data_IF_907921347533
#
_entry.id   IF_907921347533
#
_cell.length_a   1.000
_cell.length_b   1.000
_cell.length_c   1.000
_cell.angle_alpha   90.00
_cell.angle_beta   90.00
_cell.angle_gamma   90.00
#
_symmetry.space_group_name_H-M   'P 1'
#
loop_
_entity.id
_entity.type
_entity.pdbx_description
1 polymer ?
#
# COMPACT_ATOMS: atom_id res chain seq x y z
N UNK A 1 2.45 -17.94 -6.35
CA UNK A 1 2.22 -17.63 -5.59
C UNK A 1 1.18 -18.27 -4.13
N UNK A 2 1.92 -18.22 -3.38
CA UNK A 2 0.88 -19.67 -2.70
C UNK A 2 -0.08 -19.16 -2.30
N UNK A 3 -1.14 -20.12 -2.18
CA UNK A 3 -2.64 -20.24 -2.22
C UNK A 3 -3.25 -19.91 -0.59
N UNK A 4 -2.00 -19.92 -0.22
CA UNK A 4 -2.48 -19.19 1.84
C UNK A 4 -2.01 -17.67 1.46
N UNK A 5 -1.69 -17.44 0.76
CA UNK A 5 -0.99 -15.72 1.10
C UNK A 5 -2.37 -15.05 0.84
N UNK A 6 -2.80 -13.81 1.45
CA UNK A 6 -3.66 -13.01 1.15
C UNK A 6 -2.76 -11.80 1.01
N UNK A 7 -2.79 -11.94 -0.17
CA UNK A 7 -1.40 -10.59 -0.71
C UNK A 7 -2.15 -10.44 -2.09
N UNK A 8 -2.40 -8.90 -2.85
CA UNK A 8 -2.83 -8.77 -3.89
C UNK A 8 -1.80 -7.83 -3.89
N UNK A 9 -1.66 -7.70 -5.78
CA UNK A 9 -0.24 -7.20 -6.49
C UNK A 9 -1.03 -6.26 -7.29
N UNK A 10 -0.98 -4.99 -7.50
CA UNK A 10 -1.20 -4.07 -8.73
C UNK A 10 0.23 -3.43 -9.30
N UNK A 11 0.28 -3.22 -10.57
CA UNK A 11 1.48 -2.59 -10.93
C UNK A 11 0.55 -0.77 -11.65
N UNK A 12 0.78 0.16 -11.34
CA UNK A 12 0.43 1.20 -11.19
C UNK A 12 1.42 1.85 -12.04
N UNK A 13 0.90 2.48 -13.50
CA UNK A 13 1.47 3.27 -14.15
C UNK A 13 1.32 4.47 -13.68
N UNK A 14 2.72 5.29 -14.00
CA UNK A 14 3.19 6.79 -14.29
C UNK A 14 3.17 7.15 -15.35
N UNK A 15 2.50 8.80 -15.61
CA UNK A 15 3.14 9.27 -17.14
C UNK A 15 4.75 9.23 -16.63
N UNK A 16 5.30 8.87 -17.62
CA UNK A 16 6.93 9.01 -17.99
C UNK A 16 7.40 7.09 -18.00
N UNK A 17 6.32 6.48 -17.92
CA UNK A 17 6.76 5.11 -17.93
C UNK A 17 7.42 4.49 -16.76
N UNK A 18 7.23 4.98 -15.74
CA UNK A 18 7.86 4.53 -14.48
C UNK A 18 6.53 3.47 -14.00
N UNK A 19 6.76 2.79 -12.70
CA UNK A 19 5.72 1.99 -12.60
C UNK A 19 5.68 1.84 -10.91
N UNK A 20 4.95 1.65 -10.49
CA UNK A 20 4.37 1.51 -9.07
C UNK A 20 4.33 0.19 -8.80
N UNK A 21 4.61 -0.79 -7.68
CA UNK A 21 4.08 -1.75 -7.26
C UNK A 21 3.14 -1.39 -6.00
N UNK A 22 2.27 -2.08 -6.47
CA UNK A 22 1.10 -1.51 -5.18
C UNK A 22 0.88 -3.39 -4.42
N UNK A 23 1.43 -3.23 -3.37
CA UNK A 23 0.56 -4.79 -2.84
C UNK A 23 -0.67 -4.54 -1.50
N UNK A 24 -1.47 -4.96 -1.59
CA UNK A 24 -2.31 -5.13 -0.58
C UNK A 24 -2.40 -6.69 0.22
N UNK A 25 -1.44 -6.05 1.72
CA UNK A 25 -1.41 -7.43 2.21
C UNK A 25 -2.21 -7.25 3.89
N UNK A 26 -3.18 -8.65 3.45
CA UNK A 26 -4.07 -9.38 5.10
C UNK A 26 -3.35 -9.91 5.87
N UNK A 27 -2.97 -9.88 6.87
CA UNK A 27 -2.60 -10.65 8.01
C UNK A 27 -2.95 -11.13 9.18
N UNK A 28 -3.85 -11.71 9.70
CA UNK A 28 -4.79 -12.04 10.53
C UNK A 28 -4.22 -12.31 11.73
N UNK A 29 -4.24 -11.92 12.80
CA UNK A 29 -3.32 -12.23 14.28
C UNK A 29 -3.17 -13.39 14.13
N UNK A 30 -3.71 -14.83 13.95
CA UNK A 30 -3.39 -16.19 14.34
C UNK A 30 -2.67 -16.91 13.07
N UNK A 31 -2.43 -16.19 11.56
CA UNK A 31 -1.80 -16.54 10.95
C UNK A 31 -0.10 -16.23 11.44
N UNK A 32 0.46 -17.32 10.67
CA UNK A 32 2.13 -16.83 11.11
C UNK A 32 2.69 -16.14 9.93
N UNK A 33 3.96 -15.33 10.37
CA UNK A 33 5.14 -14.24 9.76
C UNK A 33 5.06 -14.39 8.02
N UNK A 34 4.06 -15.63 7.57
CA UNK A 34 4.66 -16.24 6.24
C UNK A 34 4.47 -14.78 5.19
N UNK A 35 3.64 -14.27 5.49
CA UNK A 35 3.36 -12.50 4.04
C UNK A 35 4.34 -12.32 4.26
N UNK A 36 4.70 -11.61 5.49
CA UNK A 36 6.04 -10.53 5.41
C UNK A 36 7.48 -11.42 5.08
N UNK A 37 7.42 -12.87 5.11
CA UNK A 37 8.58 -13.64 4.93
C UNK A 37 8.82 -13.67 3.19
N UNK A 38 7.48 -13.81 2.89
CA UNK A 38 7.43 -13.70 1.02
C UNK A 38 7.62 -12.46 0.76
N UNK A 39 6.92 -11.58 1.10
CA UNK A 39 7.64 -10.02 0.52
C UNK A 39 8.93 -9.75 0.78
N UNK A 40 10.00 -10.35 1.87
CA UNK A 40 11.28 -9.93 2.52
C UNK A 40 11.55 -10.93 1.17
N UNK A 41 11.34 -12.09 0.80
CA UNK A 41 12.49 -12.71 -0.21
C UNK A 41 11.95 -12.70 -1.57
N UNK A 42 10.85 -11.68 -1.89
CA UNK A 42 10.48 -11.86 -3.30
C UNK A 42 10.29 -10.19 -3.79
N UNK A 43 10.57 -9.54 -2.98
CA UNK A 43 9.93 -7.86 -2.97
C UNK A 43 11.05 -7.49 -4.58
N UNK A 44 12.47 -7.68 -4.31
CA UNK A 44 12.85 -7.25 -5.37
C UNK A 44 12.72 -7.97 -6.44
N UNK A 45 13.08 -9.16 -6.70
CA UNK A 45 12.41 -9.75 -7.60
C UNK A 45 11.15 -9.27 -8.22
N UNK A 46 10.38 -9.62 -7.55
CA UNK A 46 9.14 -8.25 -8.32
C UNK A 46 9.15 -7.23 -8.90
N UNK A 47 9.56 -6.69 -8.04
CA UNK A 47 10.38 -4.79 -8.74
C UNK A 47 10.49 -4.96 -10.35
N UNK A 48 11.79 -5.72 -10.18
CA UNK A 48 12.64 -6.15 -11.21
C UNK A 48 11.74 -6.32 -12.64
N UNK A 49 11.26 -7.98 -12.63
CA UNK A 49 10.49 -8.26 -13.18
C UNK A 49 9.49 -7.55 -13.77
N UNK A 50 8.70 -6.38 -12.83
CA UNK A 50 7.54 -5.57 -13.59
C UNK A 50 8.32 -4.18 -13.92
N UNK A 51 9.72 -3.65 -13.51
CA UNK A 51 9.93 -2.51 -13.89
C UNK A 51 9.29 -1.33 -13.19
N UNK A 52 8.98 -1.97 -11.77
CA UNK A 52 8.72 -0.91 -10.84
C UNK A 52 9.81 -0.42 -10.45
N UNK A 53 10.18 1.01 -10.24
CA UNK A 53 10.57 1.74 -9.15
C UNK A 53 10.49 2.35 -7.80
N UNK A 54 9.42 1.71 -7.71
CA UNK A 54 8.65 2.77 -6.20
C UNK A 54 8.31 1.17 -5.70
N UNK A 55 7.46 1.20 -4.25
CA UNK A 55 6.68 0.14 -3.85
C UNK A 55 6.09 0.89 -2.47
N UNK A 56 4.60 0.69 -2.42
CA UNK A 56 4.04 0.54 -1.29
C UNK A 56 2.85 -0.74 -0.78
N UNK A 57 3.16 -0.76 0.26
CA UNK A 57 2.85 -1.97 0.93
C UNK A 57 1.95 -1.26 1.85
N UNK A 58 0.17 -2.02 2.01
CA UNK A 58 -0.80 -1.31 3.30
C UNK A 58 -1.42 -2.69 3.18
N UNK A 59 -2.82 -2.48 4.34
CA UNK A 59 -3.50 -3.83 4.95
C UNK A 59 -3.26 -4.06 6.19
N UNK A 60 -4.27 -4.82 6.93
CA UNK A 60 -4.51 -5.43 7.84
C UNK A 60 -2.71 -6.41 8.44
N UNK A 61 -1.97 -5.78 9.07
CA UNK A 61 -0.91 -6.72 9.45
C UNK A 61 -0.71 -7.55 10.52
N UNK A 62 -1.63 -6.70 11.77
CA UNK A 62 -0.77 -7.06 13.04
C UNK A 62 0.14 -6.89 13.48
N UNK A 63 1.07 -6.05 12.61
CA UNK A 63 2.26 -6.43 12.65
C UNK A 63 3.03 -6.59 14.12
N UNK A 64 2.42 -5.56 15.16
CA UNK A 64 2.43 -5.91 16.50
C UNK A 64 3.44 -6.92 16.54
N UNK A 65 2.50 -7.97 16.41
CA UNK A 65 2.81 -9.91 16.36
C UNK A 65 3.96 -10.36 16.27
N UNK A 66 4.77 -9.75 14.87
CA UNK A 66 5.55 -10.05 14.08
C UNK A 66 6.72 -8.90 13.58
N UNK A 67 6.76 -8.02 14.76
CA UNK A 67 7.16 -6.97 14.79
C UNK A 67 9.09 -7.09 14.40
N UNK A 68 9.72 -7.79 14.72
CA UNK A 68 10.56 -7.95 14.41
C UNK A 68 10.85 -8.37 12.69
N UNK A 69 10.10 -8.99 12.06
CA UNK A 69 9.87 -9.50 10.60
C UNK A 69 9.87 -8.26 10.34
N UNK A 70 8.68 -7.35 10.75
CA UNK A 70 8.11 -6.02 9.92
C UNK A 70 9.46 -5.05 10.00
N UNK A 71 10.28 -5.17 11.34
CA UNK A 71 11.34 -4.01 11.43
C UNK A 71 12.59 -4.35 10.26
N UNK A 72 12.56 -5.78 9.88
CA UNK A 72 13.74 -6.37 8.83
C UNK A 72 12.83 -5.67 7.72
N UNK A 73 11.86 -6.24 7.39
CA UNK A 73 11.56 -5.78 6.31
C UNK A 73 11.36 -3.95 5.86
N UNK A 74 11.18 -3.10 6.60
CA UNK A 74 11.45 -1.96 6.85
C UNK A 74 12.91 -1.26 6.37
N UNK A 75 13.78 -2.21 6.95
CA UNK A 75 15.40 -1.53 7.34
C UNK A 75 15.87 -2.15 5.93
N UNK A 76 15.74 -2.87 5.78
CA UNK A 76 16.57 -3.88 4.19
C UNK A 76 15.76 -2.93 2.99
N UNK A 77 14.58 -2.89 2.55
CA UNK A 77 14.01 -2.04 1.60
C UNK A 77 13.81 -0.82 1.69
N UNK A 78 14.40 0.21 2.35
CA UNK A 78 14.11 1.65 3.20
C UNK A 78 12.98 2.13 3.32
N UNK A 79 11.67 1.20 3.59
CA UNK A 79 10.45 1.47 3.79
C UNK A 79 10.00 2.31 4.71
N UNK A 80 9.49 3.37 4.92
CA UNK A 80 8.59 4.19 5.92
C UNK A 80 7.37 3.61 6.51
N UNK A 81 6.81 3.57 7.71
CA UNK A 81 5.29 3.28 7.72
C UNK A 81 4.44 4.23 8.50
N UNK A 82 4.66 5.07 7.35
CA UNK A 82 3.19 6.91 7.43
C UNK A 82 1.93 6.25 8.72
N UNK A 83 1.66 5.49 9.09
CA UNK A 83 0.85 5.65 10.00
C UNK A 83 1.19 5.75 11.21
N UNK A 84 1.06 6.52 11.79
CA UNK A 84 1.82 7.00 13.13
C UNK A 84 0.30 7.07 14.25
N UNK A 85 -0.85 6.71 14.27
CA UNK A 85 -2.45 7.17 14.74
C UNK A 85 -2.58 5.68 14.91
N UNK A 86 -3.51 5.16 15.94
CA UNK A 86 -4.30 3.84 16.40
C UNK A 86 -5.61 3.70 15.06
N UNK A 87 -5.13 2.76 14.50
CA UNK A 87 -6.04 2.04 13.25
C UNK A 87 -7.42 1.25 13.88
N UNK A 88 -7.02 0.71 14.91
CA UNK A 88 -8.39 -0.03 15.89
C UNK A 88 -8.82 0.50 17.24
N UNK A 89 -10.13 0.38 17.55
CA UNK A 89 -10.92 1.11 18.52
C UNK A 89 -10.21 0.78 19.91
N UNK A 90 -9.57 -0.63 19.84
CA UNK A 90 -8.53 -0.53 21.20
C UNK A 90 -7.72 0.40 21.22
N UNK A 91 -7.12 0.77 20.51
CA UNK A 91 -5.83 2.32 20.09
C UNK A 91 -4.70 1.43 19.51
N UNK A 92 -5.10 0.23 19.23
CA UNK A 92 -4.03 -0.51 18.12
C UNK A 92 -3.55 0.17 16.78
N UNK A 93 -2.42 0.31 16.36
CA UNK A 93 -1.76 0.75 15.23
C UNK A 93 -1.68 -0.49 14.64
N UNK A 94 -2.50 -1.49 13.24
CA UNK A 94 -2.71 -2.73 12.85
C UNK A 94 -2.64 -2.68 11.47
N UNK A 95 -2.62 -1.25 10.65
CA UNK A 95 -2.97 -1.45 9.44
C UNK A 95 -1.68 -0.26 8.96
N UNK A 96 -0.72 -0.46 8.81
CA UNK A 96 0.37 -0.09 8.38
C UNK A 96 0.19 0.75 6.94
N UNK A 97 0.92 1.76 6.88
CA UNK A 97 1.39 2.16 4.93
C UNK A 97 2.55 2.57 4.62
N UNK A 98 3.75 1.33 4.08
CA UNK A 98 4.52 1.13 3.85
C UNK A 98 5.18 2.17 2.51
N UNK A 99 6.18 2.75 2.29
CA UNK A 99 6.45 2.98 1.13
C UNK A 99 7.81 3.52 1.02
N UNK A 100 8.72 3.66 -0.11
CA UNK A 100 9.82 3.96 -0.47
C UNK A 100 9.75 5.64 -0.90
N UNK A 101 9.08 5.76 -0.69
CA UNK A 101 8.09 7.55 -1.23
C UNK A 101 8.56 8.27 0.13
N UNK A 102 9.21 9.76 -0.25
CA UNK A 102 9.44 10.63 0.73
C UNK A 102 8.27 10.83 1.82
N UNK A 103 8.69 10.94 2.95
CA UNK A 103 7.81 11.19 3.77
C UNK A 103 6.90 12.67 3.37
N UNK A 104 7.52 13.58 2.74
CA UNK A 104 6.93 14.67 2.30
C UNK A 104 5.91 14.76 1.42
N UNK A 105 6.09 13.94 0.70
CA UNK A 105 5.06 13.50 -0.60
C UNK A 105 3.51 12.13 0.34
N UNK A 106 3.84 11.51 1.21
CA UNK A 106 2.54 10.69 1.92
C UNK A 106 2.03 11.73 2.84
N UNK A 107 0.87 11.21 2.92
CA UNK A 107 0.09 12.19 4.29
C UNK A 107 -1.27 10.93 4.60
N UNK A 108 -0.89 10.24 5.89
CA UNK A 108 -2.10 9.46 6.19
C UNK A 108 -3.39 10.22 7.36
N UNK A 109 -4.57 9.80 7.24
CA UNK A 109 -5.59 10.66 8.36
C UNK A 109 -6.25 9.34 8.42
N UNK A 110 -6.75 9.32 9.39
CA UNK A 110 -8.05 8.62 9.98
C UNK A 110 -9.20 8.74 9.44
N UNK A 111 -10.26 8.67 8.45
CA UNK A 111 -11.47 8.69 8.25
C UNK A 111 -12.31 8.59 9.16
N UNK A 112 -12.40 7.81 10.33
CA UNK A 112 -13.16 7.32 11.26
C UNK A 112 -13.61 5.47 11.31
N UNK A 113 -14.76 5.29 11.98
CA UNK A 113 -15.18 4.39 11.83
C UNK A 113 -16.16 3.72 10.67
N UNK A 114 -15.64 2.66 9.79
CA UNK A 114 -16.70 2.38 8.74
C UNK A 114 -17.71 1.25 9.56
N UNK A 115 -18.78 1.66 9.58
CA UNK A 115 -19.81 1.20 10.35
C UNK A 115 -19.90 0.35 10.82
N UNK A 116 -20.22 -1.03 11.35
CA UNK A 116 -19.75 -1.67 12.86
C UNK A 116 -18.54 -2.28 12.88
N UNK A 117 -17.38 -1.92 11.81
CA UNK A 117 -16.18 -2.36 11.97
C UNK A 117 -14.99 -1.78 13.37
N UNK A 118 -14.46 -2.72 13.75
CA UNK A 118 -13.36 -2.07 14.95
C UNK A 118 -12.42 -2.00 14.49
N UNK A 119 -12.15 -1.36 13.03
CA UNK A 119 -10.88 -0.81 12.62
C UNK A 119 -11.48 0.56 12.01
N UNK A 120 -10.73 1.67 11.98
CA UNK A 120 -11.10 2.56 11.41
C UNK A 120 -10.42 2.58 9.66
N UNK A 121 -11.49 3.10 8.90
CA UNK A 121 -10.41 3.29 7.44
C UNK A 121 -9.66 4.73 7.51
N UNK A 122 -8.52 4.33 6.39
CA UNK A 122 -7.21 5.41 6.11
C UNK A 122 -7.58 5.85 5.26
N UNK A 123 -7.41 7.13 5.53
CA UNK A 123 -7.23 8.12 3.89
C UNK A 123 -5.79 8.22 3.85
N UNK A 124 -5.36 7.42 2.45
CA UNK A 124 -3.13 7.83 2.16
C UNK A 124 -3.78 8.76 0.90
N UNK A 125 -2.78 10.03 1.02
CA UNK A 125 -2.65 11.07 -0.27
C UNK A 125 -1.26 10.84 -0.66
N UNK A 126 -1.05 10.18 -1.55
CA UNK A 126 0.25 10.26 -1.86
C UNK A 126 0.62 11.38 -3.22
N UNK A 127 1.73 12.11 -3.17
CA UNK A 127 1.41 13.45 -4.33
C UNK A 127 2.74 12.86 -5.03
N UNK A 128 2.49 12.05 -6.41
CA UNK A 128 3.28 11.99 -7.58
C UNK A 128 3.46 13.41 -8.10
N UNK A 129 4.64 13.23 -8.69
CA UNK A 129 4.91 14.62 -9.46
C UNK A 129 4.72 14.14 -10.54
N UNK A 130 3.87 14.42 -11.86
CA UNK A 130 3.22 14.33 -12.83
C UNK A 130 3.86 15.92 -13.89
N UNK A 131 4.92 14.95 -14.91
CA UNK A 131 5.08 15.85 -15.74
C UNK A 131 4.09 16.15 -16.21
N UNK A 132 3.94 18.00 -16.87
CA UNK A 132 2.64 18.17 -17.45
C UNK A 132 2.89 18.49 -18.66
N UNK A 133 2.08 17.11 -19.44
CA UNK A 133 2.07 17.35 -21.34
C UNK A 133 0.50 17.85 -21.19
N UNK A 134 0.82 19.26 -21.74
CA UNK A 134 -0.29 19.48 -22.17
C UNK A 134 -1.91 18.82 -22.05
N UNK A 135 -2.61 18.90 -21.44
CA UNK A 135 -4.31 18.37 -21.41
C UNK A 135 -4.68 18.20 -22.64
N UNK A 136 -4.34 16.99 -23.43
CA UNK A 136 -5.49 16.60 -24.26
C UNK A 136 -6.73 16.26 -23.41
N UNK A 137 -7.80 17.31 -23.50
CA UNK A 137 -9.04 16.95 -23.13
C UNK A 137 -9.91 16.05 -24.01
N UNK A 138 -10.31 14.62 -22.68
CA UNK A 138 -10.78 13.82 -23.99
C UNK A 138 -12.39 14.08 -23.27
N UNK A 139 -12.82 14.28 -24.23
CA UNK A 139 -14.64 14.16 -23.62
C UNK A 139 -14.85 12.55 -23.76
N UNK A 140 -15.52 12.33 -22.34
CA UNK A 140 -15.87 11.43 -22.37
C UNK A 140 -17.84 11.33 -22.21
N UNK A 141 -17.79 10.86 -23.74
CA UNK A 141 -19.45 10.67 -23.76
C UNK A 141 -19.50 9.60 -23.12
N UNK A 142 -20.96 10.17 -22.76
CA UNK A 142 -21.49 9.06 -21.79
C UNK A 142 -22.66 8.80 -22.96
N UNK A 143 -22.25 7.76 -23.88
CA UNK A 143 -23.29 6.81 -24.49
C UNK A 143 -24.69 6.18 -23.91
N UNK A 144 -25.11 6.41 -22.77
CA UNK A 144 -26.23 6.32 -21.86
C UNK A 144 -27.33 7.33 -22.05
N UNK A 145 -26.62 8.43 -22.89
CA UNK A 145 -27.26 9.68 -23.29
C UNK A 145 -27.53 10.50 -24.34
N UNK A 146 -27.25 9.85 -25.39
CA UNK A 146 -27.87 9.97 -26.85
C UNK A 146 -28.85 9.92 -27.21
N UNK A 147 -29.68 10.26 -27.61
CA UNK A 147 -31.24 10.38 -27.76
C UNK A 147 -31.49 8.76 -28.23
#
# INVERSE_FOLDING_TARGET
>A
MPEHLELMFFKMWRRGGEAILLCVCYRPQWKSREPLLFLHANLDALMQQHSCKQVIVLGDMNQHLVTRTFNELLSDYGLTNHVDFPTHTSGSSLDPVLTDLPTSVVTCRPTGSVGSSDHLALLTIIKLAVDREEGISSTNCLWRQAD
#
